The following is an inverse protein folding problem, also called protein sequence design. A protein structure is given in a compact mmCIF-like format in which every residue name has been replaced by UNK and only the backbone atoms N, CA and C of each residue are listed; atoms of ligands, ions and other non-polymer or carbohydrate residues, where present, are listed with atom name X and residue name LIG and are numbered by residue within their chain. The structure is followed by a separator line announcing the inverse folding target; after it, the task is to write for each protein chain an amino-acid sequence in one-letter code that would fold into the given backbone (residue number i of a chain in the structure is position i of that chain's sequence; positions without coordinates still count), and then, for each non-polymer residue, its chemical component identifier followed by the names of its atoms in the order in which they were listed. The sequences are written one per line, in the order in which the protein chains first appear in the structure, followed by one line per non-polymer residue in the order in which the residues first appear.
data_IF_705289359078
#
_entry.id   IF_705289359078
#
_cell.length_a   1.000
_cell.length_b   1.000
_cell.length_c   1.000
_cell.angle_alpha   90.00
_cell.angle_beta   90.00
_cell.angle_gamma   90.00
#
_symmetry.space_group_name_H-M   'P 1'
#
loop_
_entity.id
_entity.type
_entity.pdbx_description
1 polymer ?
#
# COMPACT_ATOMS: atom_id res chain seq x y z
N UNK A 1 8.23 6.14 -43.12
CA UNK A 1 8.85 5.09 -42.07
C UNK A 1 8.09 5.66 -41.05
N UNK A 2 7.60 4.38 -40.16
CA UNK A 2 6.07 4.96 -39.21
C UNK A 2 7.52 5.14 -37.77
N UNK A 3 6.39 5.84 -36.95
CA UNK A 3 7.29 6.30 -35.60
C UNK A 3 7.80 5.83 -34.82
N UNK A 4 7.55 4.12 -34.72
CA UNK A 4 8.49 3.24 -33.96
C UNK A 4 9.99 2.88 -34.72
N UNK A 5 9.91 2.68 -36.57
CA UNK A 5 10.94 2.25 -37.01
C UNK A 5 12.24 3.81 -36.86
N UNK A 6 11.22 4.96 -36.66
CA UNK A 6 12.02 6.15 -36.81
C UNK A 6 12.84 5.87 -35.26
N UNK A 7 11.57 5.67 -34.36
CA UNK A 7 12.48 5.98 -32.88
C UNK A 7 13.70 4.60 -32.59
N UNK A 8 13.63 3.63 -33.70
CA UNK A 8 14.67 2.22 -33.50
C UNK A 8 16.01 2.57 -34.14
N UNK A 9 15.76 3.42 -35.03
CA UNK A 9 16.37 4.15 -35.86
C UNK A 9 17.60 4.75 -34.93
N UNK A 10 16.85 6.14 -34.67
CA UNK A 10 17.47 7.29 -33.97
C UNK A 10 18.00 6.21 -32.33
N UNK A 11 17.34 5.29 -31.56
CA UNK A 11 18.02 4.46 -30.68
C UNK A 11 19.18 3.77 -31.10
N UNK A 12 19.11 3.07 -32.24
CA UNK A 12 20.51 2.30 -32.85
C UNK A 12 22.00 3.22 -33.23
N UNK A 13 21.62 4.64 -33.77
CA UNK A 13 22.34 5.62 -33.95
C UNK A 13 22.61 6.12 -32.42
N UNK A 14 22.45 6.12 -31.03
CA UNK A 14 22.56 6.77 -29.82
C UNK A 14 23.34 5.32 -29.18
N UNK A 15 23.31 4.41 -29.45
CA UNK A 15 23.88 3.28 -29.33
C UNK A 15 23.43 2.13 -28.38
N UNK A 16 22.20 2.48 -28.22
CA UNK A 16 21.33 1.02 -27.40
C UNK A 16 21.36 0.39 -27.50
N UNK A 17 21.41 -0.18 -29.11
CA UNK A 17 21.62 -2.14 -29.23
C UNK A 17 23.24 -2.45 -29.18
N UNK A 18 23.97 -1.80 -28.51
CA UNK A 18 25.35 -2.20 -27.70
C UNK A 18 25.52 -1.72 -26.41
N UNK A 19 25.00 -1.11 -25.33
CA UNK A 19 24.99 -0.92 -23.99
C UNK A 19 24.20 -2.13 -23.35
N UNK A 20 24.60 -2.40 -22.46
CA UNK A 20 24.40 -3.51 -21.67
C UNK A 20 23.82 -3.14 -20.64
N UNK A 21 22.31 -3.93 -20.63
CA UNK A 21 20.99 -4.04 -20.01
C UNK A 21 20.55 -4.76 -19.50
N UNK A 22 19.75 -5.35 -18.70
CA UNK A 22 18.86 -6.87 -17.77
C UNK A 22 18.45 -7.30 -19.11
N UNK A 23 18.75 -8.34 -19.01
CA UNK A 23 17.85 -9.28 -20.42
C UNK A 23 18.53 -8.67 -22.05
N UNK A 24 19.94 -8.24 -21.99
CA UNK A 24 20.91 -8.10 -22.88
C UNK A 24 21.47 -6.80 -23.02
N UNK A 25 20.79 -6.20 -24.02
CA UNK A 25 21.08 -4.64 -24.55
C UNK A 25 20.42 -3.71 -24.31
N UNK A 26 20.24 -2.06 -24.39
CA UNK A 26 19.25 -1.16 -23.76
C UNK A 26 17.99 -1.19 -24.80
N UNK A 27 18.50 -1.49 -25.96
CA UNK A 27 17.17 -1.06 -26.93
C UNK A 27 16.50 -2.76 -27.10
N UNK A 28 16.81 -3.70 -27.03
CA UNK A 28 16.11 -5.36 -26.35
C UNK A 28 15.04 -4.80 -25.32
N UNK A 29 15.33 -4.13 -23.90
CA UNK A 29 14.69 -4.27 -22.64
C UNK A 29 14.00 -3.17 -23.75
N UNK A 30 13.40 -1.76 -24.06
CA UNK A 30 13.39 -0.89 -24.56
C UNK A 30 12.18 -1.52 -25.43
N UNK A 31 12.60 -2.52 -26.17
CA UNK A 31 11.33 -3.34 -27.11
C UNK A 31 10.37 -4.13 -26.06
N UNK A 32 10.74 -4.94 -25.08
CA UNK A 32 10.63 -5.37 -24.42
C UNK A 32 9.04 -4.89 -23.64
N UNK A 33 9.56 -3.48 -23.19
CA UNK A 33 9.24 -2.79 -22.47
C UNK A 33 7.16 -2.30 -22.81
N UNK A 34 8.11 -1.62 -24.66
CA UNK A 34 6.76 -1.25 -25.59
C UNK A 34 5.95 -2.35 -26.10
N UNK A 35 6.48 -3.26 -25.97
CA UNK A 35 5.69 -4.69 -26.18
C UNK A 35 5.06 -5.37 -25.10
N UNK A 36 4.77 -5.19 -24.12
CA UNK A 36 4.38 -5.46 -22.49
C UNK A 36 3.40 -4.21 -22.52
N UNK A 37 3.25 -3.08 -22.70
CA UNK A 37 2.64 -2.13 -23.36
C UNK A 37 1.41 -2.11 -23.98
N UNK A 38 1.97 -2.52 -25.09
CA UNK A 38 0.63 -3.04 -26.29
C UNK A 38 0.35 -4.31 -25.89
N UNK A 39 0.70 -5.31 -25.39
CA UNK A 39 -0.45 -6.57 -24.51
C UNK A 39 -1.17 -6.11 -23.99
N UNK A 40 -1.11 -4.97 -23.05
CA UNK A 40 -1.64 -4.26 -22.09
C UNK A 40 -3.05 -2.99 -22.42
N UNK A 41 -3.13 -3.11 -23.92
CA UNK A 41 -3.77 -2.51 -24.74
C UNK A 41 -4.27 -1.01 -24.62
N UNK A 42 -2.25 -0.28 -24.33
CA UNK A 42 -2.24 0.81 -23.81
C UNK A 42 -1.87 1.39 -25.70
N UNK A 43 -2.21 2.99 -25.59
CA UNK A 43 -2.14 3.71 -26.58
C UNK A 43 -1.17 3.73 -27.00
N UNK A 44 -1.26 4.46 -28.35
CA UNK A 44 0.59 4.22 -29.54
C UNK A 44 1.23 5.13 -28.83
N UNK A 45 0.90 6.04 -28.03
CA UNK A 45 1.97 7.65 -28.13
C UNK A 45 2.65 7.05 -26.35
N UNK A 46 2.40 6.12 -25.48
CA UNK A 46 2.50 5.45 -24.21
C UNK A 46 4.02 4.40 -24.68
N UNK A 47 3.34 3.81 -25.87
CA UNK A 47 4.12 2.59 -26.51
C UNK A 47 5.12 2.87 -27.08
N UNK A 48 5.42 4.22 -27.84
CA UNK A 48 6.47 5.13 -28.15
C UNK A 48 7.21 5.17 -27.25
N UNK A 49 6.26 5.72 -26.10
CA UNK A 49 7.09 6.85 -24.50
C UNK A 49 7.77 5.31 -24.08
N UNK A 50 7.24 3.93 -23.95
CA UNK A 50 8.26 2.74 -23.72
C UNK A 50 8.98 2.30 -23.90
N UNK A 51 8.93 2.62 -25.81
CA UNK A 51 10.14 2.37 -26.65
C UNK A 51 11.72 3.22 -26.31
N UNK A 52 11.17 4.24 -25.78
CA UNK A 52 12.00 5.84 -25.46
C UNK A 52 12.12 6.12 -24.31
N UNK A 53 11.68 5.70 -23.07
CA UNK A 53 11.38 6.34 -21.86
C UNK A 53 13.40 6.49 -21.11
N UNK A 54 13.72 5.86 -21.97
CA UNK A 54 15.28 6.05 -21.20
C UNK A 54 16.31 7.17 -21.66
N UNK A 55 15.77 7.30 -22.93
CA UNK A 55 16.65 8.88 -23.78
C UNK A 55 16.72 10.03 -22.90
N UNK A 56 16.85 10.29 -22.24
CA UNK A 56 16.73 11.51 -20.86
C UNK A 56 17.44 11.26 -19.80
N UNK A 57 17.74 9.64 -19.81
CA UNK A 57 18.12 9.27 -17.98
C UNK A 57 16.84 9.37 -17.54
N UNK A 58 17.17 8.34 -16.50
CA UNK A 58 16.00 8.19 -15.16
C UNK A 58 16.67 8.92 -14.07
N UNK A 59 15.70 8.37 -13.14
CA UNK A 59 16.19 8.65 -11.51
C UNK A 59 16.96 7.20 -10.81
N UNK A 60 16.61 6.17 -11.74
CA UNK A 60 17.34 4.68 -11.71
C UNK A 60 18.14 4.15 -12.39
N UNK A 61 18.49 5.40 -13.50
CA UNK A 61 19.35 5.03 -14.49
C UNK A 61 19.76 6.17 -15.47
N UNK A 62 20.91 7.22 -14.73
CA UNK A 62 21.34 7.93 -15.19
C UNK A 62 21.72 8.17 -16.63
N UNK A 63 22.27 7.36 -17.31
CA UNK A 63 22.59 7.33 -18.58
C UNK A 63 21.47 7.97 -19.80
N UNK A 64 21.88 8.79 -19.57
CA UNK A 64 21.29 9.91 -21.15
C UNK A 64 21.41 9.69 -22.94
N UNK A 65 21.08 9.01 -23.27
CA UNK A 65 21.68 8.94 -25.04
C UNK A 65 21.14 10.26 -26.11
N UNK A 66 20.32 11.08 -25.18
CA UNK A 66 20.43 12.36 -25.68
C UNK A 66 19.94 13.37 -25.13
N UNK A 67 20.73 14.65 -25.16
CA UNK A 67 20.53 15.76 -24.22
C UNK A 67 19.23 16.73 -24.49
N UNK A 68 18.59 17.29 -23.27
CA UNK A 68 17.69 17.82 -22.93
C UNK A 68 17.48 18.85 -23.95
N UNK A 69 18.43 19.34 -24.83
CA UNK A 69 18.71 20.08 -25.80
C UNK A 69 17.90 19.79 -27.06
N UNK A 70 18.26 18.85 -27.33
CA UNK A 70 17.80 17.95 -28.26
C UNK A 70 16.26 17.22 -28.32
N UNK A 71 15.61 17.65 -28.06
CA UNK A 71 13.84 17.37 -27.69
C UNK A 71 13.74 17.29 -28.66
N UNK A 72 13.53 18.33 -29.57
CA UNK A 72 12.81 18.26 -31.09
C UNK A 72 12.96 17.06 -31.83
N UNK A 73 14.06 16.89 -31.61
CA UNK A 73 14.87 15.20 -32.85
C UNK A 73 13.94 14.13 -32.27
N UNK A 74 13.71 13.99 -31.02
CA UNK A 74 12.77 12.95 -30.70
C UNK A 74 11.55 13.00 -30.57
N UNK A 75 10.50 14.15 -30.42
CA UNK A 75 9.49 14.77 -30.92
C UNK A 75 9.40 14.90 -32.50
N UNK A 76 10.02 15.00 -32.93
CA UNK A 76 9.78 14.91 -34.45
C UNK A 76 10.08 13.44 -34.86
N UNK A 77 10.74 12.24 -34.08
CA UNK A 77 10.79 10.78 -34.58
C UNK A 77 9.63 9.71 -33.98
N UNK A 78 9.29 10.33 -32.73
CA UNK A 78 7.87 9.24 -32.04
C UNK A 78 6.70 10.64 -31.85
N UNK A 79 6.76 11.65 -32.18
CA UNK A 79 5.55 12.56 -32.28
C UNK A 79 5.85 13.73 -30.91
N UNK A 80 5.26 14.64 -30.63
CA UNK A 80 5.11 15.52 -29.80
C UNK A 80 5.15 15.01 -28.19
N UNK A 81 3.37 14.78 -28.36
CA UNK A 81 2.40 13.93 -27.31
C UNK A 81 3.73 12.56 -26.76
N UNK A 82 4.06 11.59 -27.56
CA UNK A 82 4.59 10.70 -26.79
C UNK A 82 6.05 11.29 -26.44
N UNK A 83 7.03 12.15 -26.91
CA UNK A 83 7.89 12.68 -26.43
C UNK A 83 7.75 13.50 -24.88
N UNK A 84 6.68 13.99 -24.51
CA UNK A 84 6.42 14.67 -23.68
C UNK A 84 6.13 13.65 -22.32
N UNK A 85 5.29 12.43 -22.61
CA UNK A 85 5.46 11.78 -22.07
C UNK A 85 6.54 10.74 -21.67
N UNK A 86 7.82 10.56 -22.54
CA UNK A 86 9.45 10.51 -22.08
C UNK A 86 9.81 11.36 -21.22
N UNK A 87 9.84 13.12 -21.87
CA UNK A 87 10.12 13.61 -20.83
C UNK A 87 9.79 13.85 -19.44
N UNK A 88 8.15 13.75 -19.30
CA UNK A 88 7.48 13.68 -18.06
C UNK A 88 8.12 11.90 -16.99
N UNK A 89 8.40 11.22 -17.91
CA UNK A 89 8.84 10.50 -17.22
C UNK A 89 10.37 10.15 -16.54
N UNK A 90 11.21 11.04 -17.78
CA UNK A 90 12.51 10.74 -17.13
C UNK A 90 13.07 11.97 -15.96
N UNK A 91 11.74 13.05 -16.23
CA UNK A 91 12.09 14.25 -15.26
C UNK A 91 11.39 13.79 -13.60
N UNK A 92 10.49 12.35 -13.51
CA UNK A 92 10.47 11.84 -12.23
C UNK A 92 11.50 12.19 -11.67
N UNK A 93 11.43 12.52 -10.08
CA UNK A 93 11.56 12.64 -8.94
C UNK A 93 11.09 11.83 -8.33
N UNK A 94 11.57 10.18 -8.42
CA UNK A 94 11.06 8.91 -7.82
C UNK A 94 10.94 9.21 -6.32
N UNK A 95 11.53 9.47 -5.43
CA UNK A 95 11.43 9.54 -4.09
C UNK A 95 10.55 10.22 -3.49
N UNK A 96 10.61 11.94 -4.31
CA UNK A 96 9.95 13.20 -3.96
C UNK A 96 8.14 12.38 -4.52
N UNK A 97 8.06 12.13 -5.42
CA UNK A 97 6.69 11.92 -6.47
C UNK A 97 5.94 10.65 -6.36
N UNK A 98 6.99 9.62 -5.89
CA UNK A 98 5.95 8.38 -6.31
C UNK A 98 4.99 8.58 -4.77
N UNK A 99 5.08 8.64 -3.41
CA UNK A 99 4.90 8.58 -2.59
C UNK A 99 2.96 9.01 -2.49
N UNK A 100 3.27 9.91 -3.21
CA UNK A 100 1.96 11.13 -3.26
C UNK A 100 1.01 10.90 -4.64
N UNK A 101 1.49 10.01 -5.04
CA UNK A 101 1.12 9.79 -7.06
C UNK A 101 -0.30 9.24 -7.38
N UNK A 102 -0.80 8.35 -5.81
CA UNK A 102 -2.43 7.53 -5.92
C UNK A 102 -3.07 9.10 -6.11
N UNK A 103 -2.67 10.20 -4.85
CA UNK A 103 -3.90 11.17 -4.68
C UNK A 103 -4.06 12.10 -5.27
N UNK A 104 -5.43 12.59 -5.78
CA UNK A 104 -5.33 13.78 -7.06
C UNK A 104 -4.86 14.90 -6.88
N UNK A 105 -4.00 15.25 -5.96
CA UNK A 105 -3.42 16.84 -5.61
C UNK A 105 -2.15 16.00 -5.03
N UNK A 106 -1.55 14.90 -5.31
CA UNK A 106 -0.37 14.24 -5.12
C UNK A 106 0.71 15.22 -5.85
N UNK A 107 1.69 15.43 -5.15
CA UNK A 107 2.88 16.84 -5.53
C UNK A 107 3.73 15.86 -6.51
N UNK A 108 4.11 16.44 -7.85
CA UNK A 108 5.40 15.38 -9.17
C UNK A 108 6.59 16.94 -8.97
N UNK A 109 7.60 16.48 -8.74
CA UNK A 109 8.66 17.38 -8.75
C UNK A 109 9.94 16.87 -9.95
N UNK A 110 9.57 18.12 -11.08
CA UNK A 110 10.17 18.16 -12.18
C UNK A 110 12.25 17.85 -11.76
N UNK A 111 12.82 16.77 -12.03
CA UNK A 111 13.77 16.64 -11.24
C UNK A 111 15.00 17.67 -12.23
N UNK A 112 14.54 18.01 -13.42
CA UNK A 112 15.48 18.88 -14.43
C UNK A 112 15.26 20.31 -14.37
N UNK A 113 14.54 20.80 -13.90
CA UNK A 113 13.78 22.39 -13.74
C UNK A 113 13.96 22.72 -12.31
N UNK A 114 13.81 21.40 -11.46
CA UNK A 114 12.92 21.48 -9.80
C UNK A 114 11.46 22.33 -9.66
N UNK A 115 10.91 22.00 -10.48
CA UNK A 115 9.75 22.92 -10.80
C UNK A 115 8.84 21.56 -10.09
N UNK A 116 7.62 21.67 -9.18
CA UNK A 116 6.55 20.77 -8.58
C UNK A 116 5.22 21.62 -8.71
N UNK A 117 4.83 20.58 -9.39
CA UNK A 117 3.21 20.71 -9.66
C UNK A 117 2.07 19.69 -9.35
N UNK A 118 1.09 19.64 -9.30
CA UNK A 118 0.23 18.57 -9.42
C UNK A 118 -0.26 18.10 -11.00
N UNK A 119 -0.09 16.69 -11.67
CA UNK A 119 0.02 16.27 -12.67
C UNK A 119 -1.23 16.02 -13.04
N UNK A 120 -1.95 15.71 -14.50
CA UNK A 120 -3.30 15.49 -14.65
C UNK A 120 -3.78 14.03 -14.02
N UNK A 121 -4.87 13.36 -14.11
CA UNK A 121 -5.09 11.96 -14.05
C UNK A 121 -4.33 11.02 -14.85
N UNK A 122 -4.37 11.60 -16.19
CA UNK A 122 -4.17 10.90 -17.24
C UNK A 122 -2.68 11.05 -17.50
N UNK A 123 -1.99 12.15 -17.31
CA UNK A 123 -0.29 12.08 -17.34
C UNK A 123 -0.20 10.83 -16.03
N UNK A 124 -0.67 11.26 -14.67
CA UNK A 124 -0.44 9.72 -13.58
C UNK A 124 -0.38 8.55 -13.67
N UNK A 125 -1.71 7.99 -14.31
CA UNK A 125 -1.69 7.05 -14.98
C UNK A 125 -0.95 6.46 -15.90
N UNK A 126 -0.59 6.96 -17.05
CA UNK A 126 0.44 6.86 -18.22
C UNK A 126 2.24 6.62 -17.42
N UNK A 127 1.96 7.57 -15.88
CA UNK A 127 3.49 7.31 -15.70
C UNK A 127 3.45 5.67 -14.99
N UNK A 128 2.30 5.86 -14.25
CA UNK A 128 1.98 4.53 -13.33
C UNK A 128 2.45 2.83 -14.33
N UNK A 129 1.74 2.59 -15.69
CA UNK A 129 1.21 2.22 -16.18
C UNK A 129 3.06 1.83 -16.90
N UNK A 130 3.62 3.00 -17.37
CA UNK A 130 5.22 2.75 -17.92
C UNK A 130 6.15 2.53 -16.82
N UNK A 131 5.68 3.17 -15.44
CA UNK A 131 6.48 2.86 -14.68
C UNK A 131 6.06 0.99 -14.34
N UNK A 132 5.24 0.08 -14.46
CA UNK A 132 5.09 -1.17 -13.92
C UNK A 132 6.18 -2.00 -15.35
N UNK A 133 5.41 -1.15 -16.42
CA UNK A 133 5.95 -2.11 -17.57
C UNK A 133 7.69 -2.09 -17.30
N UNK A 134 8.04 -0.75 -17.37
CA UNK A 134 9.21 -1.04 -16.90
C UNK A 134 10.08 -1.73 -15.79
N UNK A 135 9.99 -1.71 -14.36
CA UNK A 135 10.26 -2.19 -13.72
C UNK A 135 10.15 -3.69 -13.31
N UNK A 136 8.88 -4.38 -14.00
CA UNK A 136 8.51 -5.84 -14.11
C UNK A 136 9.44 -6.27 -15.32
N UNK A 137 9.46 -5.36 -15.89
CA UNK A 137 10.30 -6.26 -17.26
C UNK A 137 12.09 -6.24 -16.57
N UNK A 138 12.98 -5.39 -16.04
CA UNK A 138 14.12 -5.46 -15.21
C UNK A 138 13.91 -6.39 -14.14
N UNK A 139 13.18 -6.52 -13.77
CA UNK A 139 12.81 -7.94 -12.27
C UNK A 139 12.92 -9.16 -13.13
N UNK A 140 11.93 -9.43 -13.94
CA UNK A 140 12.25 -10.79 -14.97
C UNK A 140 13.37 -10.82 -15.57
N UNK A 141 14.32 -10.60 -16.01
CA UNK A 141 15.42 -10.10 -16.11
C UNK A 141 17.15 -10.06 -15.61
N UNK A 142 16.36 -10.19 -14.51
CA UNK A 142 17.41 -9.82 -13.27
C UNK A 142 16.53 -10.33 -11.71
N UNK A 143 17.48 -11.52 -11.54
CA UNK A 143 16.89 -11.80 -10.13
C UNK A 143 17.55 -11.53 -9.14
N UNK A 144 18.31 -10.96 -8.37
CA UNK A 144 19.15 -10.02 -7.97
C UNK A 144 18.41 -8.74 -7.35
N UNK A 145 17.77 -7.76 -8.61
CA UNK A 145 17.32 -7.22 -8.66
C UNK A 145 15.70 -7.26 -7.86
N UNK A 146 15.30 -8.16 -8.62
CA UNK A 146 13.78 -8.84 -7.67
C UNK A 146 13.61 -9.21 -6.36
N UNK A 147 14.94 -9.89 -5.87
CA UNK A 147 15.08 -10.53 -4.69
C UNK A 147 15.39 -8.93 -4.10
N UNK A 148 15.62 -8.07 -4.02
CA UNK A 148 16.25 -6.96 -3.71
C UNK A 148 15.55 -6.00 -3.46
N UNK A 149 14.58 -5.87 -4.84
CA UNK A 149 13.37 -4.61 -4.69
C UNK A 149 11.98 -4.95 -4.91
N UNK A 150 11.83 -6.24 -5.53
CA UNK A 150 10.38 -7.42 -5.79
C UNK A 150 9.29 -6.74 -4.56
N UNK A 151 10.14 -7.11 -3.50
CA UNK A 151 8.51 -6.49 -2.16
C UNK A 151 8.23 -5.46 -1.86
N UNK A 152 9.66 -3.75 -2.21
CA UNK A 152 9.09 -2.61 -2.31
C UNK A 152 8.14 -2.44 -3.33
N UNK A 153 8.23 -3.21 -4.51
CA UNK A 153 7.52 -2.78 -6.02
C UNK A 153 6.24 -3.10 -5.57
N UNK A 154 6.30 -4.62 -5.13
CA UNK A 154 4.89 -5.38 -4.69
C UNK A 154 3.87 -4.30 -3.69
N UNK A 155 4.25 -3.54 -3.28
CA UNK A 155 3.62 -2.61 -1.91
C UNK A 155 3.42 -1.28 -3.01
N UNK A 156 4.54 -1.01 -3.80
CA UNK A 156 4.22 0.37 -4.85
C UNK A 156 2.99 0.44 -5.46
N UNK A 157 2.79 -0.87 -6.29
CA UNK A 157 1.73 -0.99 -6.95
C UNK A 157 0.47 -1.64 -6.49
N UNK A 158 0.76 -2.07 -5.24
CA UNK A 158 -0.73 -1.99 -4.55
C UNK A 158 -1.35 -0.83 -4.23
N UNK A 159 -0.09 -0.07 -3.43
CA UNK A 159 -0.36 1.70 -3.75
C UNK A 159 -1.38 2.18 -4.67
N UNK A 160 -0.77 1.83 -6.46
CA UNK A 160 -1.05 2.51 -7.30
C UNK A 160 -2.02 1.89 -8.17
N UNK A 161 -2.72 0.67 -7.69
CA UNK A 161 -3.53 0.36 -8.34
C UNK A 161 -4.82 0.64 -8.90
N UNK A 162 -5.51 2.11 -8.23
CA UNK A 162 -6.37 2.96 -8.67
C UNK A 162 -5.92 3.95 -10.05
N UNK A 163 -4.44 3.72 -10.55
CA UNK A 163 -3.69 4.12 -11.50
C UNK A 163 -3.44 3.15 -12.52
N UNK A 164 -3.43 1.49 -12.45
CA UNK A 164 -3.28 0.95 -13.13
C UNK A 164 -4.39 0.28 -13.81
N UNK A 165 -3.63 0.14 -15.46
CA UNK A 165 -5.19 -0.95 -15.92
C UNK A 165 -5.08 -2.28 -15.22
N UNK A 166 -5.90 -2.95 -15.76
CA UNK A 166 -5.96 -4.49 -15.13
C UNK A 166 -4.80 -5.16 -15.33
N UNK A 167 -4.39 -5.47 -17.01
CA UNK A 167 -3.48 -6.28 -17.18
C UNK A 167 -2.23 -5.18 -16.43
N UNK A 168 -1.54 -4.69 -16.37
CA UNK A 168 -0.87 -4.07 -15.86
C UNK A 168 -0.85 -4.74 -14.33
N UNK A 169 -1.86 -4.13 -13.61
CA UNK A 169 -1.83 -4.85 -12.02
C UNK A 169 -1.77 -5.94 -11.76
N UNK A 170 -2.58 -7.57 -13.15
CA UNK A 170 -2.38 -8.51 -13.08
C UNK A 170 -0.79 -9.04 -13.17
N UNK A 171 -0.36 -8.06 -14.05
CA UNK A 171 1.26 -8.72 -14.15
C UNK A 171 2.30 -8.23 -13.39
N UNK A 172 1.60 -7.37 -12.68
CA UNK A 172 2.35 -6.93 -11.43
C UNK A 172 2.36 -8.47 -10.28
N UNK A 173 1.11 -8.46 -9.51
CA UNK A 173 0.63 -9.73 -8.99
C UNK A 173 1.54 -10.64 -9.63
N UNK A 174 1.69 -11.14 -10.99
CA UNK A 174 2.20 -12.50 -11.35
C UNK A 174 3.65 -12.26 -11.13
N UNK A 175 4.46 -11.38 -11.30
CA UNK A 175 5.40 -11.31 -10.97
C UNK A 175 6.21 -11.04 -10.12
N UNK A 176 5.69 -10.57 -8.98
CA UNK A 176 6.10 -9.56 -7.59
C UNK A 176 5.60 -10.56 -6.86
N UNK A 177 4.40 -11.47 -6.34
CA UNK A 177 4.05 -12.66 -5.82
C UNK A 177 5.12 -14.17 -5.44
N UNK A 178 6.25 -13.72 -4.63
CA UNK A 178 6.96 -14.87 -3.82
C UNK A 178 5.73 -15.91 -4.10
N UNK A 179 6.83 -17.14 -4.39
CA UNK A 179 6.59 -18.70 -4.49
C UNK A 179 7.71 -18.99 -4.54
N UNK A 180 7.24 -20.79 -4.04
CA UNK A 180 7.88 -21.83 -3.81
C UNK A 180 9.11 -21.70 -2.93
N UNK A 181 10.35 -21.61 -2.99
CA UNK A 181 10.80 -21.22 -1.52
C UNK A 181 11.09 -20.09 -1.25
N UNK A 182 10.88 -18.99 -2.19
CA UNK A 182 11.14 -17.56 -1.52
C UNK A 182 10.13 -17.45 -0.30
N UNK A 183 8.80 -17.64 -1.10
CA UNK A 183 7.66 -17.69 -0.06
C UNK A 183 7.99 -18.47 1.47
N UNK A 184 8.45 -19.24 1.25
CA UNK A 184 8.55 -20.35 2.13
C UNK A 184 9.91 -19.96 3.35
N UNK A 185 10.70 -19.03 2.09
CA UNK A 185 11.90 -18.49 2.99
C UNK A 185 11.44 -17.20 3.47
N UNK A 186 10.62 -16.39 3.34
CA UNK A 186 9.88 -15.33 3.87
C UNK A 186 9.27 -15.77 4.95
N UNK A 187 8.06 -16.88 5.11
CA UNK A 187 7.24 -17.57 5.91
C UNK A 187 8.24 -17.64 7.00
N UNK A 188 9.47 -18.72 6.85
CA UNK A 188 9.54 -19.04 7.65
C UNK A 188 10.57 -17.89 8.51
N UNK A 189 10.89 -16.25 8.14
CA UNK A 189 11.44 -15.50 8.88
C UNK A 189 10.65 -14.78 9.28
N UNK A 190 9.34 -15.08 9.51
CA UNK A 190 8.18 -14.21 10.64
C UNK A 190 8.35 -15.00 12.09
N UNK A 191 8.21 -14.24 12.67
CA UNK A 191 7.61 -14.73 14.19
C UNK A 191 6.70 -14.26 14.74
N UNK A 192 5.92 -14.24 15.52
CA UNK A 192 5.16 -13.83 16.25
C UNK A 192 5.13 -12.41 17.19
N UNK A 193 4.66 -11.08 16.97
CA UNK A 193 5.32 -10.27 17.73
C UNK A 193 6.59 -9.32 16.40
N UNK A 194 6.45 -9.91 15.53
CA UNK A 194 7.33 -9.33 14.51
C UNK A 194 6.47 -7.69 14.02
N UNK A 195 7.06 -6.40 13.57
CA UNK A 195 6.55 -5.43 13.03
C UNK A 195 6.98 -5.17 11.26
N UNK A 196 6.08 -5.29 10.68
CA UNK A 196 6.01 -5.24 9.26
C UNK A 196 5.08 -4.00 8.55
N UNK A 197 6.25 -3.46 7.40
CA UNK A 197 5.32 -2.55 7.09
C UNK A 197 4.56 -3.02 5.79
N UNK A 198 3.19 -2.97 5.75
CA UNK A 198 2.47 -4.07 4.60
C UNK A 198 1.28 -2.92 3.78
N UNK A 199 0.43 -3.03 2.86
CA UNK A 199 -0.26 -2.23 2.15
C UNK A 199 -1.96 -2.85 2.32
N UNK A 200 -3.13 -2.43 2.36
CA UNK A 200 -3.93 -3.00 2.40
C UNK A 200 -4.30 -3.07 0.93
N UNK A 201 -4.17 -4.39 0.64
CA UNK A 201 -4.98 -4.61 -0.40
C UNK A 201 -6.72 -4.99 -0.78
N UNK A 202 -6.63 -5.26 0.24
CA UNK A 202 -8.70 -5.41 -0.36
C UNK A 202 -9.13 -5.26 1.24
N UNK A 203 -9.97 -4.69 1.32
CA UNK A 203 -10.85 -4.92 2.37
C UNK A 203 -12.59 -5.68 1.85
N UNK A 204 -12.28 -7.12 2.82
CA UNK A 204 -13.61 -7.59 2.23
C UNK A 204 -14.10 -7.78 3.43
N UNK A 205 -16.07 -7.62 2.68
CA UNK A 205 -17.10 -7.32 3.43
C UNK A 205 -17.03 -7.94 4.97
N UNK A 206 -17.03 -7.25 6.30
CA UNK A 206 -17.12 -8.02 7.59
C UNK A 206 -16.90 -9.34 8.23
N UNK A 207 -15.74 -9.40 7.46
CA UNK A 207 -14.72 -10.07 8.22
C UNK A 207 -12.81 -10.37 7.90
N UNK A 208 -12.42 -9.90 6.66
CA UNK A 208 -11.30 -10.10 6.92
C UNK A 208 -10.57 -8.83 5.70
N UNK A 209 -9.69 -8.28 6.54
CA UNK A 209 -8.54 -7.50 5.57
C UNK A 209 -7.34 -8.01 5.12
N UNK A 210 -6.69 -7.93 3.73
CA UNK A 210 -6.01 -8.37 3.06
C UNK A 210 -4.64 -7.41 3.02
N UNK A 211 -3.63 -7.60 3.70
CA UNK A 211 -2.43 -6.85 3.63
C UNK A 211 -1.57 -7.29 2.55
N UNK A 212 -0.68 -6.44 1.21
CA UNK A 212 0.61 -6.73 1.11
C UNK A 212 1.71 -6.75 1.74
N UNK A 213 2.66 -7.97 2.21
CA UNK A 213 3.90 -7.33 2.78
C UNK A 213 4.76 -8.17 1.65
N UNK A 214 4.82 -7.36 0.66
CA UNK A 214 5.41 -7.29 -0.15
C UNK A 214 6.17 -8.53 -0.73
N UNK A 215 4.47 -8.96 -1.54
CA UNK A 215 4.75 -10.66 -2.76
C UNK A 215 4.25 -11.79 -1.58
N UNK A 216 3.87 -11.74 -0.18
CA UNK A 216 3.00 -12.25 0.36
C UNK A 216 2.06 -11.59 0.92
N UNK A 217 0.74 -12.06 0.82
CA UNK A 217 -0.52 -11.55 1.28
C UNK A 217 -0.96 -11.95 2.54
N UNK A 218 -1.05 -11.08 3.65
CA UNK A 218 -1.03 -11.26 5.21
C UNK A 218 -2.61 -10.97 5.12
N UNK A 219 -3.44 -11.28 6.36
CA UNK A 219 -4.77 -11.35 6.80
C UNK A 219 -4.95 -10.78 8.35
N UNK A 220 -5.82 -9.87 8.14
CA UNK A 220 -6.11 -9.12 9.71
C UNK A 220 -7.79 -9.15 9.74
N UNK A 221 -7.83 -10.49 10.56
CA UNK A 221 -9.23 -9.91 10.81
C UNK A 221 -10.19 -8.51 11.39
N UNK A 222 -11.61 -8.30 11.39
CA UNK A 222 -11.90 -6.85 11.81
C UNK A 222 -11.44 -6.83 12.80
N UNK A 223 -11.77 -7.77 14.48
CA UNK A 223 -11.31 -7.41 15.96
C UNK A 223 -10.00 -6.87 15.83
N UNK A 224 -8.70 -7.03 15.03
CA UNK A 224 -7.47 -6.99 15.12
C UNK A 224 -7.20 -4.98 14.89
N UNK A 225 -8.20 -4.61 14.15
CA UNK A 225 -7.88 -3.78 13.69
C UNK A 225 -7.73 -2.35 14.61
N UNK A 226 -8.70 -2.29 15.39
CA UNK A 226 -8.86 -1.35 16.32
C UNK A 226 -9.03 -1.96 17.82
N UNK A 227 -8.58 -1.37 18.96
CA UNK A 227 -9.62 -1.60 20.27
C UNK A 227 -10.68 -0.75 20.30
N UNK A 228 -10.49 0.37 19.64
CA UNK A 228 -11.95 1.56 19.75
C UNK A 228 -13.27 0.73 18.52
N UNK A 229 -14.28 0.68 19.38
CA UNK A 229 -15.52 0.57 18.07
C UNK A 229 -15.56 1.21 17.19
N UNK A 230 -15.70 0.44 16.24
CA UNK A 230 -15.83 1.62 14.77
C UNK A 230 -17.28 0.25 13.87
N UNK A 231 -17.60 1.58 12.68
CA UNK A 231 -18.86 0.66 12.06
C UNK A 231 -18.33 -0.19 10.88
N UNK A 232 -17.52 0.61 10.27
CA UNK A 232 -17.23 -0.43 8.74
C UNK A 232 -15.52 -0.17 9.07
N UNK A 233 -14.85 -1.46 8.51
CA UNK A 233 -13.06 -1.29 8.68
C UNK A 233 -12.73 -0.08 7.66
N UNK A 234 -13.36 0.27 6.88
CA UNK A 234 -12.89 1.59 6.04
C UNK A 234 -12.72 3.08 6.81
N UNK A 235 -13.38 3.31 8.38
CA UNK A 235 -13.29 4.11 9.02
C UNK A 235 -12.07 3.91 9.48
N UNK A 236 -11.07 3.19 9.30
CA UNK A 236 -9.85 3.34 10.38
C UNK A 236 -9.07 2.44 9.09
N UNK A 237 -8.68 2.10 8.16
CA UNK A 237 -7.82 1.85 6.90
C UNK A 237 -9.02 1.79 5.77
N UNK A 238 -7.92 2.49 4.68
CA UNK A 238 -8.36 2.36 3.49
C UNK A 238 -7.54 1.24 2.87
N UNK A 239 -8.15 0.56 1.47
CA UNK A 239 -6.97 0.30 0.26
C UNK A 239 -6.28 1.17 0.01
N UNK A 240 -5.04 0.50 -0.45
CA UNK A 240 -3.83 1.24 -0.82
C UNK A 240 -2.51 2.14 0.27
N UNK A 241 -3.74 2.00 1.83
CA UNK A 241 -2.68 2.51 2.60
C UNK A 241 -1.67 1.55 2.97
N UNK A 242 -0.44 2.35 3.46
CA UNK A 242 0.42 1.77 3.90
C UNK A 242 0.18 1.18 5.60
N UNK A 243 0.90 0.93 6.09
CA UNK A 243 0.91 0.81 7.65
C UNK A 243 1.87 -0.17 7.90
N UNK A 244 2.23 0.26 9.35
CA UNK A 244 2.74 -0.91 10.37
C UNK A 244 1.88 -2.16 10.99
N UNK A 245 1.75 -3.03 10.69
CA UNK A 245 1.04 -4.25 11.41
C UNK A 245 2.10 -5.27 12.42
N UNK A 246 1.41 -5.95 13.43
CA UNK A 246 2.32 -6.40 14.05
C UNK A 246 1.98 -7.95 13.65
N UNK A 247 2.72 -8.71 13.44
CA UNK A 247 2.46 -10.43 13.22
C UNK A 247 2.13 -10.83 14.72
N UNK A 248 0.56 -11.36 14.55
CA UNK A 248 0.07 -12.38 15.49
C UNK A 248 0.44 -13.92 15.19
N UNK A 249 0.81 -14.23 14.20
CA UNK A 249 1.33 -15.44 14.01
C UNK A 249 1.37 -16.28 12.22
N UNK A 250 2.10 -17.43 12.31
CA UNK A 250 2.25 -17.85 10.67
C UNK A 250 1.62 -18.95 10.49
N UNK A 251 0.77 -19.89 9.73
CA UNK A 251 0.61 -20.57 9.39
C UNK A 251 0.91 -21.29 8.34
N UNK A 252 2.22 -21.86 8.56
CA UNK A 252 2.52 -22.23 7.01
C UNK A 252 2.23 -23.37 6.37
N UNK A 253 1.33 -24.08 6.66
CA UNK A 253 0.39 -25.19 6.30
C UNK A 253 -0.65 -24.48 5.92
N UNK A 254 -1.17 -23.40 6.19
CA UNK A 254 -2.25 -23.19 5.01
C UNK A 254 -1.64 -21.92 4.50
N UNK A 255 -0.40 -21.26 4.75
CA UNK A 255 0.24 -20.36 3.75
C UNK A 255 -0.38 -18.99 4.10
N UNK A 256 -0.76 -18.65 5.39
CA UNK A 256 -1.08 -17.64 6.16
C UNK A 256 -0.17 -16.75 7.02
N UNK A 257 -0.23 -15.64 6.95
CA UNK A 257 0.04 -14.56 8.16
C UNK A 257 -0.91 -14.07 8.83
N UNK A 258 -1.20 -14.13 9.93
CA UNK A 258 -2.25 -13.08 10.75
C UNK A 258 -1.83 -11.74 11.08
N UNK A 259 -2.13 -10.64 11.14
CA UNK A 259 -1.40 -9.62 10.96
C UNK A 259 -2.63 -8.59 12.15
N UNK A 260 -1.79 -7.93 12.86
CA UNK A 260 -3.31 -6.73 13.72
C UNK A 260 -2.19 -5.24 13.52
N UNK A 261 -3.43 -4.40 13.71
CA UNK A 261 -2.88 -3.26 13.93
C UNK A 261 -3.29 -2.88 15.46
N UNK A 262 -4.33 -3.38 16.05
CA UNK A 262 -4.38 -2.70 17.30
C UNK A 262 -3.51 -3.16 18.71
N UNK A 263 -2.56 -4.24 18.11
CA UNK A 263 -1.91 -4.80 18.83
C UNK A 263 -0.11 -4.00 19.13
N UNK A 264 -0.14 -3.19 17.73
CA UNK A 264 0.59 -1.93 18.40
C UNK A 264 0.07 -0.79 19.59
N UNK A 265 -0.85 -0.75 19.95
CA UNK A 265 -1.07 -0.51 21.00
C UNK A 265 -1.47 -0.96 22.00
N UNK A 266 -1.16 -0.48 23.20
CA UNK A 266 -1.27 -0.96 24.68
C UNK A 266 -2.77 -1.53 24.73
N UNK A 267 -2.92 -2.91 25.36
CA UNK A 267 -4.68 -3.35 25.55
C UNK A 267 -5.04 -2.53 26.31
N UNK A 268 -6.15 -1.63 26.58
CA UNK A 268 -6.96 -0.70 27.32
C UNK A 268 -7.22 -1.34 28.49
N UNK A 269 -7.80 -2.72 28.35
CA UNK A 269 -8.35 -3.50 29.48
C UNK A 269 -7.15 -4.12 30.58
N UNK A 270 -5.73 -4.47 29.66
CA UNK A 270 -4.96 -4.90 31.14
C UNK A 270 -4.27 -3.58 31.21
N UNK A 271 -4.36 -2.45 30.38
CA UNK A 271 -3.88 -1.42 31.13
C UNK A 271 -4.82 -0.68 32.53
N UNK A 272 -5.81 -0.92 32.26
CA UNK A 272 -7.24 -0.75 32.97
C UNK A 272 -7.27 -2.04 34.49
N UNK A 273 -6.45 -2.96 34.32
CA UNK A 273 -6.43 -3.99 35.12
C UNK A 273 -5.39 -3.87 36.45
N UNK A 274 -4.22 -2.66 35.96
CA UNK A 274 -3.20 -2.58 36.36
C UNK A 274 -3.41 -1.21 37.09
N UNK A 275 -4.23 -0.11 36.62
CA UNK A 275 -4.89 0.56 37.75
C UNK A 275 -5.46 0.91 38.77
N UNK A 276 -5.30 -0.55 39.16
CA UNK A 276 -5.71 -1.47 40.62
C UNK A 276 -7.60 -1.22 41.07
N UNK A 277 -7.86 -2.23 42.13
CA UNK A 277 -9.33 -2.46 41.82
C UNK A 277 -9.45 -1.34 43.50
N UNK A 278 -10.69 -0.89 43.17
CA UNK A 278 -11.21 -0.12 44.25
C UNK A 278 -11.40 1.04 44.27
N UNK A 279 -12.04 2.17 45.11
CA UNK A 279 -12.12 3.43 45.27
C UNK A 279 -13.08 3.87 44.31
N UNK A 280 -13.88 4.93 44.36
CA UNK A 280 -14.98 5.23 43.83
C UNK A 280 -14.67 6.19 42.54
N UNK A 281 -15.25 5.59 41.28
CA UNK A 281 -14.67 6.24 39.98
C UNK A 281 -16.21 6.75 39.51
N UNK A 282 -16.26 7.99 38.19
CA UNK A 282 -17.51 7.93 37.27
C UNK A 282 -17.06 7.54 36.19
N UNK A 283 -18.26 7.03 35.19
CA UNK A 283 -17.96 6.89 34.19
C UNK A 283 -19.52 7.02 33.38
N UNK A 284 -19.21 6.91 32.00
CA UNK A 284 -20.46 8.14 30.96
C UNK A 284 -20.90 6.46 30.47
N UNK A 285 -22.57 6.56 30.54
CA UNK A 285 -23.18 5.65 30.01
C UNK A 285 -22.93 5.66 28.01
N UNK A 286 -22.24 4.59 27.91
CA UNK A 286 -22.44 5.05 26.14
C UNK A 286 -23.30 4.30 25.47
N UNK A 287 -23.95 3.39 25.97
CA UNK A 287 -25.35 3.00 25.35
C UNK A 287 -26.21 1.91 26.30
N UNK A 288 -27.23 2.00 25.93
CA UNK A 288 -28.30 0.74 26.82
C UNK A 288 -28.70 -0.54 25.80
N UNK A 289 -28.63 -1.20 26.62
CA UNK A 289 -28.62 -3.08 26.31
C UNK A 289 -29.64 -3.29 26.66
N UNK A 290 -30.54 -4.08 26.08
CA UNK A 290 -31.30 -5.05 26.34
C UNK A 290 -31.98 -5.30 27.81
N UNK A 291 -30.36 -5.81 28.39
CA UNK A 291 -30.06 -6.26 29.71
C UNK A 291 -29.70 -5.64 30.86
N UNK A 292 -29.49 -4.38 30.43
CA UNK A 292 -28.85 -3.32 31.30
C UNK A 292 -27.83 -1.89 30.35
N UNK A 293 -26.81 -1.65 30.63
CA UNK A 293 -26.15 -0.26 30.37
C UNK A 293 -24.71 -0.77 30.08
N UNK A 294 -24.07 -0.48 29.25
CA UNK A 294 -22.41 -0.09 28.74
C UNK A 294 -22.23 0.98 29.33
N UNK A 295 -21.28 0.91 30.07
CA UNK A 295 -20.81 2.27 31.00
C UNK A 295 -18.93 2.27 30.39
N UNK A 296 -18.60 3.35 29.85
CA UNK A 296 -17.04 3.37 29.72
C UNK A 296 -16.57 4.01 31.34
N UNK A 297 -15.75 2.76 31.43
CA UNK A 297 -14.74 2.81 32.75
C UNK A 297 -13.62 3.38 32.79
N UNK A 298 -12.54 3.46 31.79
CA UNK A 298 -11.55 3.51 31.26
C UNK A 298 -12.04 3.67 29.45
N UNK A 299 -10.93 4.86 29.03
CA UNK A 299 -10.94 4.70 27.59
C UNK A 299 -10.29 3.62 26.84
N UNK A 300 -11.74 2.77 25.94
CA UNK A 300 -11.73 2.22 25.69
C UNK A 300 -11.95 0.46 26.31
N UNK A 301 -12.29 0.76 27.42
CA UNK A 301 -12.87 0.42 28.47
C UNK A 301 -14.06 0.28 28.53
N UNK A 302 -15.40 -0.78 28.52
CA UNK A 302 -16.96 -0.73 28.76
C UNK A 302 -17.61 -2.00 29.80
N UNK A 303 -18.06 -1.39 30.63
CA UNK A 303 -18.71 -2.60 31.55
C UNK A 303 -20.15 -2.16 31.50
N UNK A 304 -20.31 -3.60 31.90
CA UNK A 304 -21.96 -4.06 31.94
C UNK A 304 -22.36 -3.92 33.31
N UNK A 305 -23.29 -2.77 33.11
CA UNK A 305 -24.38 -3.03 34.67
C UNK A 305 -25.38 -3.77 33.90
N UNK A 306 -26.18 -4.72 35.04
CA UNK A 306 -27.20 -5.00 34.64
C UNK A 306 -28.49 -4.40 35.20
N UNK A 307 -29.40 -4.82 34.39
CA UNK A 307 -30.40 -3.83 34.70
C UNK A 307 -30.96 -4.03 36.29
N UNK A 308 -30.76 -5.15 36.80
CA UNK A 308 -31.42 -5.32 38.09
C UNK A 308 -30.17 -4.76 39.00
N UNK A 309 -29.16 -3.96 39.01
CA UNK A 309 -28.29 -3.39 39.73
C UNK A 309 -28.59 -1.97 39.42
N UNK A 310 -29.43 -1.77 37.90
CA UNK A 310 -29.74 -0.02 38.34
C UNK A 310 -30.51 0.32 39.03
N UNK A 311 -30.75 1.46 39.73
CA UNK A 311 -31.44 2.09 40.70
C UNK A 311 -32.90 2.31 40.14
N UNK A 312 -34.35 2.66 40.56
CA UNK A 312 -35.30 2.82 40.02
C UNK A 312 -35.57 3.87 38.88
N UNK A 313 -34.18 4.57 38.59
CA UNK A 313 -34.05 5.31 37.61
C UNK A 313 -33.67 4.78 36.13
N UNK A 314 -33.97 4.07 35.07
CA UNK A 314 -33.77 3.93 33.93
C UNK A 314 -32.05 5.02 33.62
N UNK A 315 -31.42 4.75 33.39
CA UNK A 315 -29.65 5.72 32.84
C UNK A 315 -30.34 6.11 31.95
N UNK A 316 -29.61 6.89 31.15
CA UNK A 316 -29.64 7.75 29.18
C UNK A 316 -28.43 7.11 29.10
N UNK A 317 -28.35 7.39 27.51
CA UNK A 317 -27.52 7.38 27.09
C UNK A 317 -26.78 8.91 26.98
N UNK A 318 -25.18 9.05 28.02
CA UNK A 318 -24.55 9.93 27.92
C UNK A 318 -24.63 10.62 29.67
N UNK A 319 -25.54 9.81 30.09
CA UNK A 319 -25.45 10.00 31.92
C UNK A 319 -23.89 9.82 32.34
N UNK A 320 -23.94 9.93 33.66
CA UNK A 320 -22.74 9.84 34.51
C UNK A 320 -23.52 9.13 35.67
N UNK A 321 -22.68 7.71 35.79
CA UNK A 321 -22.73 6.57 37.08
C UNK A 321 -21.26 6.88 37.91
N UNK A 322 -21.90 6.92 38.92
CA UNK A 322 -20.72 6.46 39.99
C UNK A 322 -20.70 5.21 40.39
N UNK A 323 -19.43 4.66 40.46
CA UNK A 323 -19.04 3.29 40.67
C UNK A 323 -17.69 2.75 40.80
N UNK A 324 -18.14 1.45 41.77
CA UNK A 324 -16.50 0.86 42.04
C UNK A 324 -16.65 -0.53 41.36
N UNK A 325 -15.07 -1.22 40.99
CA UNK A 325 -14.51 -1.94 40.27
C UNK A 325 -14.80 -3.37 41.06
N UNK A 326 -15.41 -4.04 40.84
CA UNK A 326 -15.48 -5.07 41.41
C UNK A 326 -14.54 -6.30 41.29
N UNK A 327 -14.31 -6.39 39.86
CA UNK A 327 -14.02 -7.42 39.46
C UNK A 327 -13.29 -6.90 37.78
N UNK A 328 -12.04 -7.70 37.03
CA UNK A 328 -11.98 -6.94 35.75
C UNK A 328 -11.54 -8.79 35.60
N UNK A 329 -12.08 -9.15 34.74
CA UNK A 329 -11.41 -10.90 33.85
C UNK A 329 -11.09 -10.24 32.92
N UNK A 330 -9.61 -10.84 32.24
CA UNK A 330 -9.32 -10.42 31.65
C UNK A 330 -9.40 -11.26 29.85
N UNK A 331 -9.50 -12.95 30.55
CA UNK A 331 -10.05 -13.69 29.65
C UNK A 331 -10.88 -13.53 28.72
N UNK A 332 -12.54 -13.61 29.73
CA UNK A 332 -13.36 -12.81 28.92
C UNK A 332 -13.37 -11.38 28.29
N UNK A 333 -12.89 -10.87 28.85
CA UNK A 333 -12.66 -9.32 28.79
C UNK A 333 -13.81 -8.67 29.40
N UNK A 334 -14.17 -8.85 30.39
CA UNK A 334 -15.27 -8.58 31.28
C UNK A 334 -15.22 -7.44 32.45
N UNK A 335 -15.47 -6.51 32.60
CA UNK A 335 -15.24 -5.69 33.96
C UNK A 335 -16.88 -5.44 34.76
N UNK A 336 -16.96 -6.20 35.95
CA UNK A 336 -18.05 -5.85 36.88
C UNK A 336 -18.07 -4.48 37.53
N UNK A 337 -18.66 -3.81 37.77
CA UNK A 337 -18.92 -3.35 38.46
C UNK A 337 -19.99 -2.75 39.40
N UNK A 338 -20.11 -2.09 40.38
CA UNK A 338 -21.11 -1.79 41.76
C UNK A 338 -21.09 -0.29 41.95
N UNK A 339 -22.93 -0.10 41.64
CA UNK A 339 -22.82 1.33 41.76
C UNK A 339 -23.53 2.28 42.37
N UNK A 340 -22.90 2.82 43.27
CA UNK A 340 -22.71 3.83 44.26
C UNK A 340 -23.58 4.96 44.77
#
# INVERSE_FOLDING_TARGET
MNAFDAARSLLRACGADILPHPGGTLLAHLERVASRLAAWGAREELRLAGLCHAFYGTDGFAKSLLPLSRRDELAAAIGPEAEELVYFYASCDREFSYPGLPESDGPFRDRFTGAVFVPTGRRRADLAELTAANELDVLQENEELRTRYGGALSRLFTRWSPLLGEAAAEAAREVLTLRGEEREAFLRGLEPGDLRVGVVSKIADFHVTFVDLGGVEGMMNIPEVSWRPFDLPGDVIAEGQELVFQVLGVDESRDRVFLSLKALEPDPMAAFARSGFGGVRTGRVTRLVPFGALVLVADGVEAVVHRDDLDARTPREGDELTFEVTAVNLVTRRVRIALR
#
